data_IF_423747996604
#
_entry.id   IF_423747996604
#
_cell.length_a   1.000
_cell.length_b   1.000
_cell.length_c   1.000
_cell.angle_alpha   90.00
_cell.angle_beta   90.00
_cell.angle_gamma   90.00
#
_symmetry.space_group_name_H-M   'P 1'
#
loop_
_entity.id
_entity.type
_entity.pdbx_description
1 polymer ?
#
# COMPACT_ATOMS: atom_id res chain seq x y z
N UNK A 1 -7.46 21.33 -29.64
CA UNK A 1 -7.97 20.70 -28.06
C UNK A 1 -7.31 19.08 -27.89
N UNK A 2 -7.04 18.22 -27.16
CA UNK A 2 -6.56 16.84 -26.93
C UNK A 2 -7.97 15.98 -26.84
N UNK A 3 -7.99 14.89 -27.92
CA UNK A 3 -9.25 14.24 -27.59
C UNK A 3 -9.51 13.48 -26.14
N UNK A 4 -10.20 13.77 -25.79
CA UNK A 4 -10.00 12.59 -24.17
C UNK A 4 -10.88 11.59 -24.88
N UNK A 5 -9.74 10.51 -24.80
CA UNK A 5 -9.82 8.92 -25.02
C UNK A 5 -10.95 8.27 -24.30
N UNK A 6 -11.77 8.69 -23.49
CA UNK A 6 -12.39 7.62 -22.40
C UNK A 6 -11.61 7.35 -21.82
N UNK A 7 -12.15 6.28 -21.39
CA UNK A 7 -11.77 5.10 -20.36
C UNK A 7 -10.81 4.03 -21.24
N UNK A 8 -10.18 4.38 -21.85
CA UNK A 8 -9.71 3.50 -23.32
C UNK A 8 -9.30 1.51 -22.90
N UNK A 9 -9.53 1.37 -21.57
CA UNK A 9 -9.00 0.31 -21.14
C UNK A 9 -10.10 -0.11 -20.45
N UNK A 10 -11.07 0.51 -20.16
CA UNK A 10 -12.37 -0.05 -19.28
C UNK A 10 -11.75 0.27 -17.62
N UNK A 11 -10.68 0.90 -16.73
CA UNK A 11 -10.24 0.26 -15.64
C UNK A 11 -11.17 0.83 -14.83
N UNK A 12 -11.25 0.04 -13.70
CA UNK A 12 -12.46 0.48 -12.74
C UNK A 12 -11.75 1.15 -11.46
N UNK A 13 -10.87 0.41 -11.31
CA UNK A 13 -10.44 0.74 -9.66
C UNK A 13 -8.48 0.70 -9.61
N UNK A 14 -7.78 1.23 -8.91
CA UNK A 14 -7.08 0.38 -8.15
C UNK A 14 -7.06 -0.49 -7.33
N UNK A 15 -6.55 -1.69 -7.95
CA UNK A 15 -6.59 -3.46 -7.37
C UNK A 15 -5.48 -2.99 -6.10
N UNK A 16 -4.48 -3.21 -6.43
CA UNK A 16 -3.32 -3.47 -5.11
C UNK A 16 -2.48 -2.13 -5.43
N UNK A 17 -1.58 -2.33 -3.97
CA UNK A 17 -0.10 -1.63 -4.45
C UNK A 17 0.84 -2.57 -3.38
N UNK A 18 1.84 -3.00 -4.26
CA UNK A 18 3.10 -3.28 -3.09
C UNK A 18 4.32 -2.83 -3.11
N UNK A 19 4.64 -2.81 -1.44
CA UNK A 19 5.65 -1.89 -1.12
C UNK A 19 6.60 -3.20 -0.71
N UNK A 20 8.09 -2.61 -0.87
CA UNK A 20 9.08 -3.35 0.04
C UNK A 20 9.46 -2.27 1.45
N UNK A 21 9.56 -3.33 2.51
CA UNK A 21 9.46 -2.56 3.82
C UNK A 21 10.49 -3.69 4.67
N UNK A 22 10.62 -2.92 5.72
CA UNK A 22 12.16 -3.19 6.73
C UNK A 22 11.79 -4.28 7.82
N UNK A 23 9.96 -3.90 7.92
CA UNK A 23 9.78 -5.15 9.01
C UNK A 23 8.09 -5.72 8.48
N UNK A 24 8.16 -6.82 7.96
CA UNK A 24 6.57 -7.38 7.76
C UNK A 24 5.56 -6.85 9.02
N UNK A 25 6.03 -7.34 10.45
CA UNK A 25 5.34 -7.20 11.12
C UNK A 25 5.02 -5.99 11.64
N UNK A 26 6.06 -4.80 11.89
CA UNK A 26 5.74 -3.38 12.23
C UNK A 26 4.95 -2.62 11.20
N UNK A 27 4.82 -2.91 9.70
CA UNK A 27 4.32 -2.64 8.65
C UNK A 27 2.82 -2.78 8.80
N UNK A 28 2.60 -4.22 8.89
CA UNK A 28 1.29 -4.67 8.99
C UNK A 28 0.51 -4.41 10.03
N UNK A 29 1.26 -4.00 11.45
CA UNK A 29 0.91 -3.02 12.57
C UNK A 29 0.00 -1.94 12.09
N UNK A 30 0.99 -0.79 11.32
CA UNK A 30 0.47 0.15 11.47
C UNK A 30 -0.45 0.11 10.13
N UNK A 31 -0.46 -0.63 9.10
CA UNK A 31 -1.37 -0.76 8.19
C UNK A 31 -3.12 -0.94 9.07
N UNK A 32 -2.90 -1.91 9.75
CA UNK A 32 -3.75 -2.69 10.21
C UNK A 32 -4.50 -1.79 11.30
N UNK A 33 -3.56 -1.59 12.32
CA UNK A 33 -4.09 -0.72 13.95
C UNK A 33 -4.09 0.66 13.73
N UNK A 34 -3.37 1.07 12.80
CA UNK A 34 -3.58 2.83 12.28
C UNK A 34 -4.39 3.36 11.58
N UNK A 35 -4.72 2.66 9.95
CA UNK A 35 -4.86 2.87 8.99
C UNK A 35 -6.31 1.79 8.52
N UNK A 36 -6.61 0.84 9.56
CA UNK A 36 -7.48 -0.18 9.23
C UNK A 36 -7.87 -1.24 8.11
N UNK A 37 -6.58 -1.45 7.98
CA UNK A 37 -6.36 -2.59 6.68
C UNK A 37 -6.87 -4.10 7.73
N UNK A 38 -7.37 -5.29 7.06
CA UNK A 38 -7.06 -6.12 7.67
C UNK A 38 -6.81 -7.30 6.33
N UNK A 39 -5.40 -8.03 7.45
CA UNK A 39 -5.33 -9.22 6.93
C UNK A 39 -5.99 -10.19 6.19
N UNK A 40 -5.71 -10.23 5.25
CA UNK A 40 -6.48 -11.80 4.12
C UNK A 40 -5.62 -12.25 3.82
N UNK A 41 -6.07 -14.00 3.60
CA UNK A 41 -5.32 -15.04 2.82
C UNK A 41 -4.08 -15.17 1.89
N UNK A 42 -2.82 -15.13 2.39
CA UNK A 42 -1.67 -15.18 1.23
C UNK A 42 -2.02 -16.29 0.74
N UNK A 43 -1.39 -16.47 -0.69
CA UNK A 43 -0.93 -17.36 -1.36
C UNK A 43 0.24 -18.48 -0.73
N UNK A 44 -0.05 -19.89 -0.40
CA UNK A 44 0.79 -20.35 0.47
C UNK A 44 1.78 -20.95 -0.46
N UNK A 45 2.11 -20.44 -1.66
CA UNK A 45 3.35 -20.58 -2.71
C UNK A 45 4.25 -20.02 -2.53
N UNK A 46 4.33 -18.80 -1.85
CA UNK A 46 5.05 -17.69 -1.60
C UNK A 46 6.42 -18.23 -0.73
N UNK A 47 7.54 -17.63 -1.02
CA UNK A 47 8.79 -18.75 -0.13
C UNK A 47 9.39 -17.04 0.91
N UNK A 48 8.96 -15.96 0.19
CA UNK A 48 9.40 -14.83 1.48
C UNK A 48 8.59 -14.30 2.32
N UNK A 49 8.83 -13.54 3.17
CA UNK A 49 8.17 -13.06 4.00
C UNK A 49 7.66 -11.96 3.67
N UNK A 50 5.86 -11.61 4.19
CA UNK A 50 5.34 -10.61 3.70
C UNK A 50 3.90 -10.82 4.01
N UNK A 51 3.12 -9.66 3.92
CA UNK A 51 1.82 -9.51 4.18
C UNK A 51 0.68 -9.07 3.12
N UNK A 52 -0.46 -9.64 3.26
CA UNK A 52 -1.61 -8.93 2.52
C UNK A 52 -2.47 -8.61 3.25
N UNK A 53 -3.12 -7.26 3.15
CA UNK A 53 -3.88 -6.68 3.41
C UNK A 53 -4.98 -6.02 2.89
N UNK A 54 -6.15 -5.86 2.78
CA UNK A 54 -7.51 -4.96 2.31
C UNK A 54 -8.14 -3.94 3.14
N UNK A 55 -8.47 -2.99 2.75
CA UNK A 55 -9.01 -1.82 3.19
C UNK A 55 -9.69 -0.95 1.93
N UNK A 56 -10.68 -0.33 2.66
CA UNK A 56 -10.55 1.33 2.10
C UNK A 56 -10.88 0.84 0.22
N UNK A 57 -10.90 -0.77 -0.09
CA UNK A 57 -10.97 -1.27 -1.48
C UNK A 57 -10.35 -1.26 -2.32
N UNK A 58 -8.89 -0.93 -1.90
CA UNK A 58 -7.67 -1.40 -2.55
C UNK A 58 -7.12 -2.47 -1.64
N UNK A 59 -6.08 -3.74 -1.97
CA UNK A 59 -5.19 -4.18 -1.85
C UNK A 59 -3.68 -4.00 -0.98
N UNK A 60 -3.03 -3.97 -0.23
CA UNK A 60 -1.79 -4.06 0.42
C UNK A 60 -0.55 -5.26 0.31
N UNK A 61 0.21 -5.49 -0.74
CA UNK A 61 1.24 -6.45 -0.66
C UNK A 61 2.60 -5.53 0.26
N UNK A 62 2.87 -6.31 1.71
CA UNK A 62 3.86 -5.82 2.49
C UNK A 62 4.80 -6.86 2.21
N UNK A 63 6.10 -6.60 1.15
CA UNK A 63 7.31 -7.30 1.49
C UNK A 63 8.23 -6.98 2.09
N UNK A 64 9.14 -7.64 2.76
CA UNK A 64 10.28 -7.81 3.73
C UNK A 64 11.55 -7.56 2.58
N UNK A 65 12.00 -6.76 2.60
CA UNK A 65 13.39 -6.78 2.01
C UNK A 65 14.10 -7.63 2.48
N UNK A 66 15.17 -8.11 1.58
CA UNK A 66 16.48 -9.38 1.91
C UNK A 66 16.99 -8.74 2.63
N UNK A 67 17.35 -7.13 2.54
CA UNK A 67 18.60 -6.24 3.24
C UNK A 67 17.94 -5.46 3.53
N UNK A 68 17.37 -4.61 4.96
CA UNK A 68 16.23 -4.22 5.76
C UNK A 68 17.14 -2.90 6.25
N UNK A 69 18.67 -3.37 5.83
CA UNK A 69 19.32 -1.86 6.38
C UNK A 69 20.17 -1.13 5.35
N UNK A 70 19.80 -2.14 4.03
CA UNK A 70 20.01 -0.86 2.71
C UNK A 70 18.81 -0.24 2.54
N UNK A 71 17.78 -0.05 2.80
CA UNK A 71 16.71 0.48 2.57
C UNK A 71 16.66 1.86 3.31
N UNK A 72 16.27 2.70 2.45
CA UNK A 72 16.56 4.61 2.83
C UNK A 72 16.17 4.93 3.84
N UNK A 73 16.52 5.23 5.46
CA UNK A 73 16.13 5.62 6.09
C UNK A 73 15.48 7.37 6.07
N UNK A 74 14.45 7.19 6.06
CA UNK A 74 13.68 8.72 5.58
C UNK A 74 13.31 9.29 7.08
N UNK A 75 14.25 10.22 7.37
CA UNK A 75 14.03 10.89 8.88
C UNK A 75 13.15 12.18 8.35
N UNK A 76 12.90 13.19 7.59
CA UNK A 76 12.27 13.95 6.73
C UNK A 76 11.14 13.87 6.06
N UNK A 77 9.94 14.00 6.08
CA UNK A 77 8.74 13.85 4.88
C UNK A 77 9.09 15.10 3.38
N UNK A 78 9.58 13.92 2.50
CA UNK A 78 9.53 14.84 1.78
C UNK A 78 8.09 15.05 0.71
N UNK A 79 7.57 15.73 0.31
CA UNK A 79 6.03 15.56 -0.47
C UNK A 79 6.35 15.50 -1.95
N UNK A 80 8.03 15.57 -2.52
CA UNK A 80 8.33 14.54 -3.92
C UNK A 80 8.51 13.83 -3.93
N UNK A 81 8.59 12.67 -3.01
CA UNK A 81 8.95 11.08 -2.89
C UNK A 81 6.97 10.79 -3.24
N UNK A 82 7.39 9.55 -3.72
CA UNK A 82 6.01 8.81 -4.14
C UNK A 82 5.62 7.94 -2.84
N UNK A 83 4.17 8.69 -3.18
CA UNK A 83 3.59 8.08 -1.85
C UNK A 83 2.01 8.01 -2.53
N UNK A 84 0.93 7.33 -1.47
CA UNK A 84 -0.33 7.05 -1.05
C UNK A 84 -0.72 8.04 -0.53
N UNK A 85 -2.12 8.34 -0.89
CA UNK A 85 -2.64 9.28 0.60
C UNK A 85 -4.10 8.69 0.23
N UNK A 86 -4.66 9.09 2.02
CA UNK A 86 -6.28 8.24 1.53
C UNK A 86 -7.07 9.35 2.78
N UNK A 87 -8.08 10.07 1.84
CA UNK A 87 -8.72 10.47 1.93
C UNK A 87 -9.82 10.09 3.28
N UNK A 88 -9.82 11.21 4.23
CA UNK A 88 -10.74 11.25 5.56
C UNK A 88 -11.87 11.59 5.36
N UNK A 89 -12.95 11.19 5.84
CA UNK A 89 -14.05 11.85 5.57
C UNK A 89 -13.54 12.63 7.05
N UNK A 90 -14.69 13.70 7.32
CA UNK A 90 -14.80 14.30 8.75
C UNK A 90 -16.35 14.19 8.91
N UNK A 91 -16.67 13.21 9.60
CA UNK A 91 -18.26 12.92 10.07
C UNK A 91 -18.49 14.13 10.86
N UNK A 92 -19.57 15.41 10.11
CA UNK A 92 -19.43 16.63 10.51
C UNK A 92 -20.24 17.44 9.76
N UNK A 93 -20.16 18.04 8.62
CA UNK A 93 -20.83 18.24 7.40
C UNK A 93 -21.19 17.77 6.16
#
# INVERSE_FOLDING_TARGET
MKENIGNPLHLSSLNHISLVCKSVDQSTDFYHNVLGFVPVRRPGSFKFDGAWLFGHGIGIHLLQSEDPESLPKKTVINPKDNHISFQKKLDGH
#
